data_IF_303685918827
#
_entry.id   IF_303685918827
#
_cell.length_a   1.000
_cell.length_b   1.000
_cell.length_c   1.000
_cell.angle_alpha   90.00
_cell.angle_beta   90.00
_cell.angle_gamma   90.00
#
_symmetry.space_group_name_H-M   'P 1'
#
loop_
_entity.id
_entity.type
_entity.pdbx_description
1 polymer ?
#
# COMPACT_ATOMS: atom_id res chain seq x y z
N UNK A 1 -15.75 -4.14 -20.48
CA UNK A 1 -14.61 -3.22 -19.86
C UNK A 1 -13.21 -3.93 -19.00
N UNK A 2 -12.70 -3.72 -20.26
CA UNK A 2 -11.37 -4.26 -19.57
C UNK A 2 -10.48 -3.38 -18.04
N UNK A 3 -10.93 -3.73 -17.53
CA UNK A 3 -10.31 -3.22 -15.92
C UNK A 3 -8.94 -3.74 -15.73
N UNK A 4 -8.04 -2.29 -16.24
CA UNK A 4 -6.75 -2.77 -15.70
C UNK A 4 -6.12 -2.87 -14.64
N UNK A 5 -5.16 -3.52 -14.47
CA UNK A 5 -4.40 -3.02 -13.17
C UNK A 5 -4.26 -1.97 -12.20
N UNK A 6 -4.16 -1.25 -13.03
CA UNK A 6 -4.59 0.62 -12.28
C UNK A 6 -5.82 0.93 -11.39
N UNK A 7 -7.14 0.37 -12.66
CA UNK A 7 -7.94 0.29 -12.09
C UNK A 7 -8.78 -0.18 -11.05
N UNK A 8 -8.23 -1.53 -10.81
CA UNK A 8 -8.32 -2.63 -9.67
C UNK A 8 -7.79 -2.09 -8.67
N UNK A 9 -6.48 -1.13 -8.88
CA UNK A 9 -5.31 -0.98 -7.70
C UNK A 9 -6.32 0.07 -6.77
N UNK A 10 -6.90 1.42 -7.81
CA UNK A 10 -7.89 2.31 -7.77
C UNK A 10 -8.62 1.94 -6.48
N UNK A 11 -9.58 1.05 -7.32
CA UNK A 11 -10.87 -0.02 -6.41
C UNK A 11 -10.32 -0.42 -4.91
N UNK A 12 -9.68 -1.04 -4.91
CA UNK A 12 -9.34 -1.38 -3.59
C UNK A 12 -8.30 -0.56 -2.83
N UNK A 13 -8.25 0.75 -3.35
CA UNK A 13 -7.60 1.92 -2.63
C UNK A 13 -8.70 2.42 -1.70
N UNK A 14 -7.88 2.23 -0.29
CA UNK A 14 -9.26 2.68 0.88
C UNK A 14 -9.46 1.39 1.78
N UNK A 15 -9.20 0.03 0.99
CA UNK A 15 -9.15 -1.26 2.42
C UNK A 15 -7.81 -1.18 2.71
N UNK A 16 -8.60 -1.60 4.00
CA UNK A 16 -7.17 -2.32 5.10
C UNK A 16 -7.13 -3.44 4.59
N UNK A 17 -6.03 -3.99 4.96
CA UNK A 17 -5.29 -5.47 4.42
C UNK A 17 -5.06 -5.78 6.19
N UNK A 18 -5.50 -7.27 5.87
CA UNK A 18 -5.87 -7.78 6.87
C UNK A 18 -4.40 -8.33 7.71
N UNK A 19 -3.19 -7.88 6.99
CA UNK A 19 -1.88 -7.95 7.31
C UNK A 19 -1.59 -7.08 7.57
N UNK A 20 -2.28 -6.10 7.48
CA UNK A 20 -1.67 -3.98 7.45
C UNK A 20 -0.48 -3.94 6.56
N UNK A 21 -0.34 -4.62 5.41
CA UNK A 21 0.79 -4.52 4.34
C UNK A 21 0.28 -3.87 4.00
N UNK A 22 1.00 -2.80 3.10
CA UNK A 22 0.19 -2.00 1.77
C UNK A 22 1.27 -1.86 1.13
N UNK A 23 1.24 -1.35 -0.53
CA UNK A 23 2.41 -0.86 -1.27
C UNK A 23 1.64 0.76 -1.29
N UNK A 24 2.90 1.41 -1.73
CA UNK A 24 2.49 3.05 -1.38
C UNK A 24 3.32 3.05 -2.88
N UNK A 25 2.40 3.71 -3.62
CA UNK A 25 3.02 4.11 -5.21
C UNK A 25 3.59 5.36 -4.85
N UNK A 26 4.82 5.84 -5.82
CA UNK A 26 5.75 6.51 -5.48
C UNK A 26 6.45 6.95 -6.69
N UNK A 27 5.75 7.67 -7.52
CA UNK A 27 6.56 8.10 -8.75
C UNK A 27 7.32 8.98 -9.11
N UNK A 28 7.71 9.34 -7.92
CA UNK A 28 9.05 10.27 -7.40
C UNK A 28 9.98 9.61 -6.38
N UNK A 29 10.88 9.51 -6.10
CA UNK A 29 12.05 8.83 -5.04
C UNK A 29 11.96 10.18 -4.01
N UNK A 30 10.72 10.79 -2.64
CA UNK A 30 10.51 11.63 -2.16
C UNK A 30 11.28 11.57 -0.62
N UNK A 31 11.97 12.79 0.09
CA UNK A 31 12.42 12.40 1.55
C UNK A 31 11.09 12.74 2.03
N UNK A 32 10.03 13.21 1.48
CA UNK A 32 8.79 13.68 1.96
C UNK A 32 7.90 12.26 2.39
N UNK A 33 7.77 10.87 1.86
CA UNK A 33 7.03 9.47 1.86
C UNK A 33 7.89 9.21 3.00
N UNK A 34 9.33 8.98 3.38
CA UNK A 34 10.16 8.63 4.21
C UNK A 34 9.59 9.57 5.72
N UNK A 35 9.55 10.67 5.71
CA UNK A 35 9.05 11.34 6.76
C UNK A 35 7.52 11.38 7.03
N UNK A 36 6.87 11.17 6.40
CA UNK A 36 5.65 10.93 6.63
C UNK A 36 5.05 9.41 7.17
N UNK A 37 6.16 8.49 6.44
CA UNK A 37 5.71 7.02 7.43
C UNK A 37 6.40 6.97 9.04
N UNK A 38 7.74 7.82 8.76
CA UNK A 38 8.03 7.70 10.27
C UNK A 38 6.98 8.62 10.69
N UNK A 39 6.42 9.44 10.63
CA UNK A 39 5.01 10.04 11.43
C UNK A 39 4.21 9.02 12.12
N UNK A 40 3.58 8.32 11.13
CA UNK A 40 2.71 8.07 10.87
C UNK A 40 2.85 6.00 11.95
N UNK A 41 4.47 5.88 12.05
CA UNK A 41 5.09 4.90 12.66
C UNK A 41 4.94 3.88 11.78
N UNK A 42 4.69 4.06 10.63
CA UNK A 42 4.95 2.90 9.31
C UNK A 42 6.61 2.45 9.27
N UNK A 43 6.43 1.41 8.87
CA UNK A 43 7.88 0.83 8.63
C UNK A 43 8.01 -0.20 7.49
N UNK A 44 8.74 0.12 6.18
CA UNK A 44 9.26 -0.14 4.99
C UNK A 44 9.65 -2.17 5.33
N UNK A 45 9.02 -2.80 4.52
CA UNK A 45 9.42 -3.74 3.84
C UNK A 45 9.67 -4.19 2.92
N UNK A 46 11.37 -4.86 2.97
CA UNK A 46 12.01 -4.48 1.69
C UNK A 46 13.24 -3.84 0.75
N UNK A 47 13.94 -4.00 -0.05
CA UNK A 47 14.85 -3.04 -0.30
C UNK A 47 14.58 -1.17 -0.37
N UNK A 48 15.26 -0.71 0.78
CA UNK A 48 15.44 0.70 0.81
C UNK A 48 15.32 1.12 -0.18
N UNK A 49 14.61 2.45 -1.01
CA UNK A 49 14.71 3.02 -2.02
C UNK A 49 14.03 2.46 -3.35
N UNK A 50 13.32 1.66 -3.40
CA UNK A 50 12.52 1.37 -4.22
C UNK A 50 11.72 2.43 -5.40
N UNK A 51 12.56 2.66 -7.14
CA UNK A 51 11.76 3.96 -7.40
C UNK A 51 10.88 3.94 -7.84
N UNK A 52 9.81 3.40 -7.32
CA UNK A 52 8.31 3.67 -8.22
C UNK A 52 7.01 2.86 -7.15
N UNK A 53 7.30 2.45 -6.11
CA UNK A 53 6.88 1.83 -4.79
C UNK A 53 7.49 1.17 -3.70
N UNK A 54 7.09 1.29 -2.29
CA UNK A 54 7.32 1.08 -1.18
C UNK A 54 6.50 0.15 -0.28
N UNK A 55 6.73 -0.98 -0.19
CA UNK A 55 6.16 -2.10 0.45
C UNK A 55 6.56 -1.59 1.81
N UNK A 56 4.96 -1.22 2.86
CA UNK A 56 5.24 -0.79 3.82
C UNK A 56 4.21 -1.63 5.03
N UNK A 57 4.48 -1.75 6.41
CA UNK A 57 3.22 -1.87 7.34
C UNK A 57 3.11 -0.50 7.83
N UNK A 58 1.87 -0.60 8.17
CA UNK A 58 1.45 0.62 8.46
C UNK A 58 -0.27 -0.01 9.55
N UNK A 59 -0.24 0.56 10.94
CA UNK A 59 -1.77 0.67 11.54
C UNK A 59 -2.27 0.80 11.18
N UNK A 60 -3.93 0.81 11.13
CA UNK A 60 -4.99 1.30 10.31
C UNK A 60 -5.09 2.67 10.47
N UNK A 61 -4.99 3.39 11.77
CA UNK A 61 -4.87 4.96 11.60
C UNK A 61 -4.01 5.36 10.51
N UNK A 62 -2.12 4.98 10.92
CA UNK A 62 -1.11 5.30 10.06
C UNK A 62 -1.86 4.94 8.26
N UNK A 63 -2.56 4.14 8.00
CA UNK A 63 -2.91 3.86 6.53
C UNK A 63 -4.34 5.25 6.27
N UNK A 64 -5.00 5.36 7.11
CA UNK A 64 -5.88 6.30 7.27
C UNK A 64 -5.33 7.87 6.97
N UNK A 65 -4.49 7.94 7.39
CA UNK A 65 -3.04 9.52 7.19
C UNK A 65 -2.39 9.66 6.80
N UNK A 66 -1.54 8.62 5.96
CA UNK A 66 -0.95 8.53 4.57
C UNK A 66 -2.26 8.48 3.35
N UNK A 67 -3.41 7.97 3.32
CA UNK A 67 -4.23 8.33 2.53
C UNK A 67 -5.04 9.94 2.48
N UNK A 68 -4.99 10.69 3.84
CA UNK A 68 -5.35 12.39 4.45
C UNK A 68 -4.39 12.73 3.18
N UNK A 69 -2.92 12.53 3.23
CA UNK A 69 -1.84 12.63 2.91
C UNK A 69 -1.86 12.86 1.48
N UNK A 70 -2.68 12.32 0.67
CA UNK A 70 -2.59 12.05 -1.01
C UNK A 70 -1.88 11.21 -1.70
N UNK A 71 -1.28 10.35 -0.58
CA UNK A 71 -0.84 8.81 -1.04
C UNK A 71 -1.49 7.97 -1.22
N UNK A 72 -1.31 7.53 -2.92
CA UNK A 72 -1.84 6.20 -3.32
C UNK A 72 -1.52 5.02 -2.80
N UNK A 73 -2.11 4.28 -1.67
CA UNK A 73 -1.92 3.25 -1.13
C UNK A 73 -2.89 1.96 -1.63
N UNK A 74 -2.02 0.60 -2.32
CA UNK A 74 -3.06 -0.27 -2.45
C UNK A 74 -2.65 -1.15 -1.16
N UNK A 75 -3.65 -2.49 -0.68
CA UNK A 75 -3.46 -3.70 0.35
C UNK A 75 -2.73 -4.50 -0.67
N UNK A 76 -1.41 -4.85 -0.06
CA UNK A 76 -0.57 -6.23 -0.38
C UNK A 76 -1.80 -7.64 -1.06
N UNK A 77 -2.77 -7.72 -0.11
CA UNK A 77 -3.49 -8.96 -0.83
C UNK A 77 -4.52 -8.24 -2.10
N UNK A 78 -4.34 -7.20 -2.50
CA UNK A 78 -5.23 -6.60 -3.77
C UNK A 78 -3.83 -7.29 -4.74
N UNK A 79 -2.45 -6.88 -4.32
CA UNK A 79 -1.34 -7.07 -5.09
C UNK A 79 -0.94 -8.39 -5.80
N UNK A 80 -1.21 -9.37 -4.35
CA UNK A 80 -1.64 -10.68 -4.51
C UNK A 80 -2.20 -11.46 -5.59
N UNK A 81 -3.56 -10.64 -5.54
CA UNK A 81 -4.95 -10.68 -6.27
C UNK A 81 -4.54 -10.49 -8.12
N UNK A 82 -3.76 -9.49 -8.49
CA UNK A 82 -3.26 -8.77 -9.78
C UNK A 82 -2.06 -10.31 -9.82
N UNK A 83 -1.10 -10.54 -8.93
CA UNK A 83 -0.14 -11.75 -9.80
C UNK A 83 -0.64 -12.82 -9.12
N UNK A 84 -2.28 -12.94 -9.15
CA UNK A 84 -2.75 -14.74 -9.72
C UNK A 84 -2.59 -15.47 -8.53
N UNK A 85 -2.17 -14.32 -7.68
CA UNK A 85 -1.98 -15.58 -5.78
C UNK A 85 -3.29 -15.88 -5.10
N UNK A 86 -3.83 -16.15 -5.16
CA UNK A 86 -5.28 -16.19 -3.89
C UNK A 86 -4.60 -16.60 -2.20
N UNK A 87 -4.61 -15.85 -1.73
CA UNK A 87 -4.69 -15.67 -0.40
C UNK A 87 -5.61 -16.03 0.41
N UNK A 88 -5.86 -17.03 1.10
CA UNK A 88 -6.95 -17.42 1.85
C UNK A 88 -7.39 -16.52 3.15
N UNK A 89 -8.24 -15.85 3.19
CA UNK A 89 -8.76 -14.74 3.92
C UNK A 89 -8.83 -15.33 5.39
N UNK A 90 -7.89 -15.37 6.44
CA UNK A 90 -8.32 -16.45 7.27
C UNK A 90 -9.04 -15.27 8.15
N UNK A 91 -10.22 -15.95 8.17
CA UNK A 91 -11.60 -15.38 9.08
C UNK A 91 -11.48 -15.33 10.57
N UNK A 92 -11.12 -14.39 11.20
CA UNK A 92 -11.41 -13.69 12.49
C UNK A 92 -12.82 -14.19 12.84
#
# INVERSE_FOLDING_TARGET
MTIGPVTFAMAQSGRPDGADIYLVLEPRASAGLTRDLARVGAKEIGPLRATFARLITAVPTGHADLQKSGYLIMPASALALLCGIKIKESVS
#
